data_IF_827336997119
#
_entry.id   IF_827336997119
#
_cell.length_a   1.000
_cell.length_b   1.000
_cell.length_c   1.000
_cell.angle_alpha   90.00
_cell.angle_beta   90.00
_cell.angle_gamma   90.00
#
_symmetry.space_group_name_H-M   'P 1'
#
loop_
_entity.id
_entity.type
_entity.pdbx_description
1 polymer ?
#
# COMPACT_ATOMS: atom_id res chain seq x y z
N UNK A 1 2.32 22.29 4.80
CA UNK A 1 3.54 22.83 4.87
C UNK A 1 4.34 22.09 5.83
N UNK A 2 4.19 21.19 6.87
CA UNK A 2 4.72 20.29 7.61
C UNK A 2 5.37 19.04 6.97
N UNK A 3 4.48 18.64 5.71
CA UNK A 3 4.88 17.35 5.43
C UNK A 3 5.82 17.34 4.40
N UNK A 4 6.06 18.53 3.90
CA UNK A 4 7.37 19.28 3.22
C UNK A 4 8.63 18.53 3.75
N UNK A 5 8.90 19.40 5.15
CA UNK A 5 9.84 19.34 5.92
C UNK A 5 10.12 17.87 6.24
N UNK A 6 9.05 16.84 6.88
CA UNK A 6 9.38 15.65 7.25
C UNK A 6 9.45 14.61 5.91
N UNK A 7 9.28 14.69 4.91
CA UNK A 7 9.94 13.99 3.90
C UNK A 7 10.55 14.32 3.07
N UNK A 8 10.86 15.84 2.80
CA UNK A 8 12.71 16.43 2.39
C UNK A 8 13.63 16.22 2.95
N UNK A 9 13.66 16.22 4.19
CA UNK A 9 14.54 16.60 5.03
C UNK A 9 14.71 14.65 5.96
N UNK A 10 13.82 14.19 6.40
CA UNK A 10 14.09 13.36 7.22
C UNK A 10 13.80 11.86 5.92
N UNK A 11 13.59 12.61 4.84
CA UNK A 11 13.46 11.52 4.02
C UNK A 11 12.39 10.15 4.39
N UNK A 12 11.28 10.78 5.33
CA UNK A 12 10.86 9.58 6.19
C UNK A 12 9.42 8.92 4.61
N UNK A 13 9.43 7.47 4.49
CA UNK A 13 8.21 6.98 3.92
C UNK A 13 7.42 7.62 3.77
N UNK A 14 6.25 7.54 2.81
CA UNK A 14 4.40 7.99 3.06
C UNK A 14 3.83 7.05 3.12
N UNK A 15 2.97 7.15 4.70
CA UNK A 15 1.80 6.16 4.95
C UNK A 15 0.73 5.95 3.35
N UNK A 16 0.57 4.92 2.98
CA UNK A 16 -0.43 4.82 1.77
C UNK A 16 -1.85 4.23 2.08
N UNK A 17 -2.94 4.69 0.89
CA UNK A 17 -4.50 4.11 1.24
C UNK A 17 -4.19 2.52 1.29
N UNK A 18 -5.21 1.48 1.80
CA UNK A 18 -5.10 0.50 2.02
C UNK A 18 -6.53 0.19 1.94
N UNK A 19 -7.14 -1.10 1.20
CA UNK A 19 -8.18 -1.79 1.53
C UNK A 19 -7.54 -2.97 1.84
N UNK A 20 -8.73 -3.51 3.05
CA UNK A 20 -8.51 -5.10 3.60
C UNK A 20 -9.73 -5.89 2.68
N UNK A 21 -9.58 -6.62 1.73
CA UNK A 21 -10.46 -7.06 1.03
C UNK A 21 -10.89 -8.92 2.02
N UNK A 22 -9.76 -9.32 2.47
CA UNK A 22 -9.75 -10.74 3.76
C UNK A 22 -8.86 -10.34 4.84
N UNK A 23 -9.36 -10.48 5.78
CA UNK A 23 -8.89 -10.49 6.98
C UNK A 23 -9.22 -11.42 8.46
N UNK A 24 -8.82 -12.76 8.09
CA UNK A 24 -9.25 -13.71 8.73
C UNK A 24 -8.26 -13.71 9.76
N UNK A 25 -9.27 -14.14 11.67
CA UNK A 25 -7.87 -14.05 12.26
C UNK A 25 -7.00 -15.10 12.43
N UNK A 26 -7.10 -16.24 11.52
CA UNK A 26 -6.13 -17.11 11.33
C UNK A 26 -5.56 -17.46 9.65
N UNK A 27 -4.64 -17.23 9.09
CA UNK A 27 -4.29 -16.84 8.03
C UNK A 27 -3.00 -17.76 7.10
N UNK A 28 -2.87 -19.00 6.48
CA UNK A 28 -1.71 -19.19 5.89
C UNK A 28 -0.71 -18.38 4.96
N UNK A 29 -1.05 -17.23 4.61
CA UNK A 29 -0.58 -16.48 3.73
C UNK A 29 -0.88 -14.48 3.61
N UNK A 30 -0.35 -13.83 3.32
CA UNK A 30 -0.59 -12.73 2.98
C UNK A 30 -0.56 -12.37 1.60
N UNK A 31 -1.37 -11.79 1.11
CA UNK A 31 -1.56 -11.11 -0.24
C UNK A 31 -1.55 -9.62 -0.42
N UNK A 32 -0.36 -9.49 -0.94
CA UNK A 32 -0.62 -7.97 -1.22
C UNK A 32 -0.84 -7.54 -2.75
N UNK A 33 -1.27 -6.79 -2.92
CA UNK A 33 -1.97 -6.39 -4.27
C UNK A 33 -1.82 -4.82 -4.26
N UNK A 34 -0.65 -5.18 -5.98
CA UNK A 34 -0.28 -3.45 -6.23
C UNK A 34 -0.84 -3.42 -7.64
N UNK A 35 -1.10 -2.32 -7.64
CA UNK A 35 -2.00 -1.76 -8.97
C UNK A 35 -0.80 -1.37 -9.84
N UNK A 36 -0.99 -1.24 -11.11
CA UNK A 36 -0.38 -0.50 -12.48
C UNK A 36 -0.86 1.30 -12.12
N UNK A 37 0.05 1.84 -13.49
CA UNK A 37 -0.12 3.27 -13.44
C UNK A 37 -1.77 3.28 -14.03
N UNK A 38 -2.22 4.70 -13.76
CA UNK A 38 -3.49 5.28 -14.07
C UNK A 38 -4.65 4.17 -13.64
N UNK A 39 -4.39 3.18 -12.49
CA UNK A 39 -5.33 2.43 -11.95
C UNK A 39 -5.60 2.78 -10.24
N UNK A 40 -6.00 1.74 -9.46
CA UNK A 40 -6.00 1.79 -8.12
C UNK A 40 -6.42 0.56 -7.31
N UNK A 41 -6.48 0.77 -6.50
CA UNK A 41 -7.22 -0.34 -4.98
C UNK A 41 -8.26 -0.91 -5.99
N UNK A 42 -9.34 -0.19 -6.56
CA UNK A 42 -10.02 -0.94 -7.48
C UNK A 42 -10.59 -1.96 -8.02
N UNK A 43 -9.05 -1.92 -8.87
CA UNK A 43 -8.90 -2.94 -9.98
C UNK A 43 -9.06 -4.71 -9.39
N UNK A 44 -8.59 -4.52 -8.22
CA UNK A 44 -9.05 -5.90 -7.52
C UNK A 44 -9.84 -6.22 -6.94
N UNK A 45 -11.30 -5.69 -7.02
CA UNK A 45 -12.62 -6.16 -6.36
C UNK A 45 -13.32 -7.61 -7.00
N UNK A 46 -13.16 -7.79 -7.69
CA UNK A 46 -13.14 -9.11 -8.43
C UNK A 46 -12.35 -10.03 -8.47
N UNK A 47 -11.16 -9.60 -8.23
CA UNK A 47 -10.53 -10.94 -8.33
C UNK A 47 -9.43 -11.10 -6.82
N UNK A 48 -9.80 -10.35 -5.75
CA UNK A 48 -9.77 -10.66 -4.42
C UNK A 48 -10.56 -11.58 -3.81
N UNK A 49 -11.75 -11.48 -4.19
CA UNK A 49 -12.66 -12.41 -3.88
C UNK A 49 -12.55 -13.92 -4.18
N UNK A 50 -11.60 -14.52 -4.96
CA UNK A 50 -11.40 -15.12 -5.73
C UNK A 50 -9.81 -15.88 -5.13
N UNK A 51 -9.13 -15.22 -4.06
CA UNK A 51 -8.30 -16.02 -3.62
C UNK A 51 -9.09 -16.60 -2.59
N UNK A 52 -7.92 -17.48 -1.87
CA UNK A 52 -8.64 -18.45 -0.63
C UNK A 52 -8.92 -18.00 0.48
N UNK A 53 -9.93 -18.63 0.92
CA UNK A 53 -10.71 -17.52 1.95
C UNK A 53 -9.52 -17.69 3.47
N UNK A 54 -8.90 -18.44 3.59
CA UNK A 54 -7.35 -18.93 4.56
C UNK A 54 -6.37 -17.52 4.19
N UNK A 55 -6.43 -17.06 3.02
CA UNK A 55 -5.49 -15.38 2.60
C UNK A 55 -5.79 -14.14 3.44
N UNK A 56 -4.68 -13.15 4.22
CA UNK A 56 -4.92 -12.23 4.09
C UNK A 56 -4.71 -11.51 2.99
N UNK A 57 -6.00 -10.98 2.50
CA UNK A 57 -5.67 -9.96 1.06
C UNK A 57 -6.07 -8.46 1.63
N UNK A 58 -4.90 -7.86 1.50
CA UNK A 58 -4.62 -5.93 1.32
C UNK A 58 -4.00 -5.77 0.47
N UNK A 59 -4.93 -4.51 -0.40
CA UNK A 59 -4.30 -3.92 -1.69
C UNK A 59 -4.17 -2.47 -1.13
N UNK A 60 -3.40 -1.43 -1.49
CA UNK A 60 -2.55 -0.51 -1.52
C UNK A 60 -2.50 0.50 -2.75
N UNK A 61 -3.38 1.54 -2.34
CA UNK A 61 -2.75 2.35 -3.87
C UNK A 61 -1.26 2.72 -3.47
N UNK A 62 -0.83 2.97 -4.24
CA UNK A 62 0.77 3.05 -5.05
C UNK A 62 0.58 4.90 -4.44
N UNK A 63 2.36 5.69 -4.68
CA UNK A 63 2.18 6.84 -3.99
C UNK A 63 1.91 7.56 -5.63
N UNK A 64 0.91 8.87 -5.63
CA UNK A 64 0.56 9.17 -6.26
C UNK A 64 -0.64 8.85 -6.94
N UNK A 65 -1.30 8.03 -6.62
CA UNK A 65 -2.74 7.39 -6.66
C UNK A 65 -3.78 7.41 -6.34
N UNK A 66 -4.95 7.13 -6.53
CA UNK A 66 -6.24 6.65 -6.06
C UNK A 66 -6.44 7.30 -4.87
N UNK A 67 -6.61 6.58 -3.23
CA UNK A 67 -6.76 7.91 -1.85
C UNK A 67 -5.24 8.34 -1.88
N UNK A 68 -4.29 7.14 -1.84
CA UNK A 68 -2.41 7.78 -1.29
C UNK A 68 -2.14 8.98 -1.68
N UNK A 69 -1.60 10.04 -0.73
CA UNK A 69 -1.02 10.81 -1.07
C UNK A 69 -0.33 11.46 -2.27
N UNK A 70 -0.16 12.32 -2.78
CA UNK A 70 0.16 12.94 -4.06
C UNK A 70 0.61 13.77 -4.04
N UNK A 71 2.29 13.67 -3.54
CA UNK A 71 3.19 15.04 -3.11
C UNK A 71 3.66 15.82 -5.10
N UNK A 72 3.03 16.80 -5.12
CA UNK A 72 3.83 17.46 -6.34
C UNK A 72 5.05 17.71 -6.46
N UNK A 73 5.91 17.35 -5.74
CA UNK A 73 7.46 17.93 -5.62
C UNK A 73 8.10 16.71 -5.55
N UNK A 74 8.05 15.65 -5.46
CA UNK A 74 8.49 14.23 -5.32
C UNK A 74 8.91 13.71 -6.67
N UNK A 75 10.37 13.23 -6.84
CA UNK A 75 10.74 12.17 -7.98
C UNK A 75 9.74 11.04 -7.73
N UNK A 76 9.05 10.22 -8.38
CA UNK A 76 8.30 9.01 -8.25
C UNK A 76 9.53 8.13 -8.67
N UNK A 77 9.46 6.77 -7.92
CA UNK A 77 10.97 5.63 -8.31
C UNK A 77 10.40 4.53 -7.31
N UNK A 78 10.76 3.48 -8.33
CA UNK A 78 10.32 2.12 -7.41
C UNK A 78 11.02 2.05 -6.26
N UNK A 79 12.03 2.96 -5.94
CA UNK A 79 12.63 2.72 -4.52
C UNK A 79 11.86 2.86 -3.44
N UNK A 80 11.09 4.69 -4.00
CA UNK A 80 10.13 5.19 -3.16
C UNK A 80 8.61 4.45 -2.98
N UNK A 81 8.39 3.80 -3.65
CA UNK A 81 7.27 3.22 -4.28
C UNK A 81 7.60 1.93 -2.95
N UNK A 82 9.01 1.16 -3.15
CA UNK A 82 8.79 0.05 -2.07
C UNK A 82 8.74 0.41 -0.66
N UNK A 83 9.70 1.39 -0.62
CA UNK A 83 10.18 2.13 0.69
C UNK A 83 8.58 2.71 1.75
N UNK A 84 7.05 3.17 0.95
CA UNK A 84 6.64 3.78 1.29
C UNK A 84 5.58 2.47 1.81
N UNK A 85 5.75 1.39 0.68
CA UNK A 85 4.84 0.44 0.66
C UNK A 85 5.21 -0.61 2.38
N UNK A 86 6.62 -0.79 2.26
CA UNK A 86 7.14 -1.51 3.08
C UNK A 86 7.07 -0.75 5.16
N UNK A 87 7.28 0.98 4.72
CA UNK A 87 6.61 1.01 5.74
C UNK A 87 5.05 1.52 6.10
N UNK A 88 4.23 1.14 5.47
CA UNK A 88 2.51 1.19 5.66
C UNK A 88 2.55 0.04 6.05
N UNK A 89 2.96 -1.28 5.74
CA UNK A 89 2.81 -2.54 6.15
C UNK A 89 3.50 -2.12 7.55
N UNK A 90 4.91 -2.40 7.81
CA UNK A 90 5.42 -2.21 9.10
C UNK A 90 4.44 -0.88 10.41
N UNK A 91 3.93 0.08 9.91
CA UNK A 91 2.62 0.71 10.39
C UNK A 91 1.73 -0.12 10.98
N UNK A 92 1.08 -0.75 9.95
CA UNK A 92 0.17 -1.93 10.03
C UNK A 92 0.58 -2.97 10.83
N UNK A 93 1.66 -3.27 11.27
CA UNK A 93 2.10 -4.58 11.78
C UNK A 93 1.76 -5.64 11.25
N UNK A 94 1.47 -5.69 9.76
CA UNK A 94 1.64 -6.42 9.07
C UNK A 94 3.19 -7.20 8.88
N UNK A 95 3.00 -8.34 9.49
CA UNK A 95 4.34 -9.27 9.41
C UNK A 95 3.36 -10.75 9.29
N UNK A 96 4.37 -12.02 8.85
CA UNK A 96 4.34 -13.08 8.72
C UNK A 96 4.57 -13.96 7.31
N UNK A 97 4.13 -14.66 6.78
CA UNK A 97 4.20 -15.56 5.73
C UNK A 97 3.46 -14.98 4.56
#
# INVERSE_FOLDING_TARGET
>A
MWQKLLHKWLKAPYILHTVHYQAPKQYAATVILLHGIGSSTAMWDNAASKLPADARVIALDLLGFGKSPKPAWNTYSARIQADSIATTLFAMRITGP
#
